data_IF_912031581646
#
_entry.id   IF_912031581646
#
_cell.length_a   1.000
_cell.length_b   1.000
_cell.length_c   1.000
_cell.angle_alpha   90.00
_cell.angle_beta   90.00
_cell.angle_gamma   90.00
#
_symmetry.space_group_name_H-M   'P 1'
#
loop_
_entity.id
_entity.type
_entity.pdbx_description
1 polymer ?
#
# COMPACT_ATOMS: atom_id res chain seq x y z
N UNK A 1 5.10 18.03 7.22
CA UNK A 1 5.49 16.60 6.82
C UNK A 1 5.04 15.66 6.15
N UNK A 2 3.91 15.13 5.28
CA UNK A 2 4.09 14.22 4.40
C UNK A 2 3.68 14.79 3.32
N UNK A 3 3.21 16.40 3.14
CA UNK A 3 2.85 17.05 1.24
C UNK A 3 4.80 17.67 1.38
N UNK A 4 5.28 17.61 2.33
CA UNK A 4 6.59 18.07 2.39
C UNK A 4 7.44 17.36 2.05
N UNK A 5 7.57 15.82 1.69
CA UNK A 5 8.00 15.04 1.08
C UNK A 5 8.36 15.12 -0.38
N UNK A 6 7.10 15.78 -1.10
CA UNK A 6 7.28 15.49 -2.69
C UNK A 6 7.79 16.87 -2.85
N UNK A 7 7.91 18.05 -2.11
CA UNK A 7 8.97 19.09 -2.07
C UNK A 7 10.36 18.94 -2.04
N UNK A 8 10.68 18.17 -0.95
CA UNK A 8 11.89 17.35 -0.65
C UNK A 8 12.64 16.72 -2.04
N UNK A 9 11.98 16.05 -2.89
CA UNK A 9 11.92 15.27 -4.02
C UNK A 9 11.93 15.72 -4.94
N UNK A 10 11.56 17.03 -5.06
CA UNK A 10 11.99 17.91 -5.90
C UNK A 10 12.87 18.77 -5.59
N UNK A 11 13.59 18.83 -4.90
CA UNK A 11 14.90 19.47 -4.66
C UNK A 11 15.58 18.47 -4.35
N UNK A 12 15.58 17.19 -3.75
CA UNK A 12 16.91 16.57 -3.53
C UNK A 12 16.77 15.23 -4.50
N UNK A 13 17.93 15.06 -5.55
CA UNK A 13 17.94 13.80 -5.92
C UNK A 13 18.41 12.57 -5.24
N UNK A 14 18.78 12.31 -3.87
CA UNK A 14 19.28 11.74 -3.07
C UNK A 14 17.74 11.22 -2.20
N UNK A 15 16.35 12.16 -2.41
CA UNK A 15 15.44 11.63 -1.45
C UNK A 15 14.52 10.61 -2.48
N UNK A 16 15.04 10.83 -4.12
CA UNK A 16 13.74 9.73 -4.89
C UNK A 16 13.68 8.33 -5.19
N UNK A 17 15.16 7.65 -4.45
CA UNK A 17 15.73 6.39 -4.54
C UNK A 17 14.53 5.61 -3.04
N UNK A 18 14.69 6.67 -2.39
CA UNK A 18 13.61 6.48 -0.82
C UNK A 18 11.86 6.24 -1.03
N UNK A 19 11.69 5.62 -0.11
CA UNK A 19 9.86 5.15 -0.04
C UNK A 19 9.77 6.67 1.21
N UNK A 20 8.66 6.74 0.93
CA UNK A 20 8.23 7.68 2.32
C UNK A 20 8.48 7.10 3.74
N UNK A 21 8.18 5.77 4.07
CA UNK A 21 8.67 4.89 5.32
C UNK A 21 10.25 5.08 5.57
N UNK A 22 10.98 4.98 4.87
CA UNK A 22 12.63 5.10 4.46
C UNK A 22 13.35 6.50 4.38
N UNK A 23 12.58 7.82 4.01
CA UNK A 23 12.74 9.01 4.01
C UNK A 23 13.38 9.74 5.55
N UNK A 24 12.93 9.09 6.64
CA UNK A 24 13.70 9.67 7.66
C UNK A 24 15.06 8.95 8.10
N UNK A 25 15.44 7.66 7.28
CA UNK A 25 16.68 7.24 7.41
C UNK A 25 17.72 8.62 6.71
N UNK A 26 17.12 9.08 5.57
CA UNK A 26 18.03 10.10 4.98
C UNK A 26 18.00 11.49 5.23
N UNK A 27 16.66 11.79 5.30
CA UNK A 27 15.98 13.31 5.94
C UNK A 27 15.57 13.61 7.42
N UNK A 28 15.40 14.48 7.64
CA UNK A 28 15.16 15.17 9.37
C UNK A 28 13.93 16.27 8.74
N UNK A 29 12.91 16.03 9.39
CA UNK A 29 12.10 17.08 9.46
C UNK A 29 11.94 18.18 9.75
N UNK A 30 11.95 19.52 9.51
CA UNK A 30 12.58 20.58 10.35
C UNK A 30 10.47 20.86 10.61
N UNK A 31 10.37 21.05 12.02
CA UNK A 31 8.92 21.73 11.82
C UNK A 31 8.64 22.83 11.37
N UNK A 32 9.74 23.73 12.10
CA UNK A 32 9.70 25.71 12.24
C UNK A 32 9.81 25.83 10.52
N UNK A 33 10.34 25.20 9.51
CA UNK A 33 10.31 25.43 8.08
C UNK A 33 9.15 24.26 7.54
N UNK A 34 8.72 23.38 8.22
CA UNK A 34 7.89 22.65 7.53
C UNK A 34 8.48 21.45 6.58
N UNK A 35 9.68 21.74 6.31
CA UNK A 35 10.63 21.09 5.10
C UNK A 35 11.81 19.83 5.85
N UNK A 36 11.57 18.63 4.78
CA UNK A 36 12.34 17.59 5.27
C UNK A 36 13.79 18.53 4.72
N UNK A 37 15.29 17.96 5.08
CA UNK A 37 16.52 18.71 4.68
C UNK A 37 17.57 17.37 4.94
N UNK A 38 18.48 17.19 4.16
CA UNK A 38 19.33 15.77 4.55
C UNK A 38 19.94 16.17 5.89
N UNK A 39 20.06 14.74 5.86
CA UNK A 39 20.64 14.09 7.49
C UNK A 39 22.30 14.19 7.81
N UNK A 40 22.67 14.62 8.60
CA UNK A 40 23.98 14.95 8.74
C UNK A 40 24.66 14.00 9.35
N UNK A 41 24.32 13.72 10.79
CA UNK A 41 24.26 12.48 11.37
C UNK A 41 23.38 11.34 12.01
N UNK A 42 23.44 10.24 12.28
CA UNK A 42 22.68 9.32 12.85
C UNK A 42 21.94 8.82 11.94
N UNK A 43 21.28 7.45 12.27
CA UNK A 43 20.00 6.43 11.78
C UNK A 43 19.17 7.06 12.32
N UNK A 44 17.78 6.82 11.66
CA UNK A 44 16.77 6.99 12.32
C UNK A 44 15.24 6.22 11.16
N UNK A 45 14.79 4.90 11.66
CA UNK A 45 13.78 4.41 11.14
C UNK A 45 12.27 5.39 11.25
N UNK A 46 11.61 5.87 10.31
CA UNK A 46 10.46 5.95 10.09
C UNK A 46 9.24 4.97 10.22
N UNK A 47 8.42 5.50 11.28
CA UNK A 47 7.58 4.68 11.67
C UNK A 47 6.17 5.50 10.76
N UNK A 48 5.35 4.38 10.03
CA UNK A 48 3.73 4.50 9.29
C UNK A 48 3.52 3.71 10.60
N UNK A 49 2.32 5.06 11.17
CA UNK A 49 1.32 4.14 12.35
C UNK A 49 0.46 2.62 11.62
N UNK A 50 -0.56 2.56 12.46
CA UNK A 50 -1.36 1.35 11.68
C UNK A 50 -2.73 1.79 11.35
N UNK A 51 -2.67 1.58 9.90
CA UNK A 51 -4.35 1.74 9.16
C UNK A 51 -4.83 0.54 8.83
N UNK A 52 -6.26 0.40 9.27
CA UNK A 52 -6.37 -1.15 9.20
C UNK A 52 -7.44 -0.86 7.85
N UNK A 53 -7.55 -1.97 7.02
CA UNK A 53 -8.24 -1.82 6.06
C UNK A 53 -9.44 -0.98 5.90
N UNK A 54 -10.55 -1.40 6.63
CA UNK A 54 -11.89 -0.87 7.23
C UNK A 54 -11.91 0.81 6.82
N UNK A 55 -10.88 1.40 6.86
CA UNK A 55 -10.61 2.72 6.68
C UNK A 55 -10.60 3.69 5.38
N UNK A 56 -10.56 2.37 4.18
CA UNK A 56 -10.74 2.82 3.38
C UNK A 56 -9.55 3.11 2.50
N UNK A 57 -9.77 4.55 1.57
CA UNK A 57 -8.71 5.31 0.90
C UNK A 57 -7.48 5.69 1.51
N UNK A 58 -7.34 5.95 2.88
CA UNK A 58 -6.40 6.01 3.76
C UNK A 58 -5.39 4.80 4.03
N UNK A 59 -6.07 3.44 3.96
CA UNK A 59 -4.90 2.57 3.59
C UNK A 59 -4.47 2.40 2.53
N UNK A 60 -5.28 2.37 1.23
CA UNK A 60 -4.69 2.22 -0.04
C UNK A 60 -3.63 3.26 -0.24
N UNK A 61 -3.65 4.06 -0.12
CA UNK A 61 -2.92 5.55 -0.13
C UNK A 61 -1.50 5.09 0.83
N UNK A 62 -1.84 4.47 2.23
CA UNK A 62 -0.21 4.12 3.11
C UNK A 62 0.09 3.08 2.50
N UNK A 63 -0.77 2.17 1.84
CA UNK A 63 -0.15 0.85 0.61
C UNK A 63 0.81 1.45 -0.21
N UNK A 64 0.66 2.63 -0.55
CA UNK A 64 1.22 3.15 -1.91
C UNK A 64 2.63 3.95 -1.22
N UNK A 65 2.85 4.54 0.18
CA UNK A 65 3.67 5.60 0.61
C UNK A 65 4.98 4.29 0.95
N UNK A 66 4.80 2.84 1.17
CA UNK A 66 5.61 1.80 1.22
C UNK A 66 6.07 0.98 0.30
N UNK A 67 6.26 1.49 -1.21
CA UNK A 67 6.30 1.05 -2.44
C UNK A 67 6.53 2.11 -3.48
N UNK A 68 6.04 2.79 -3.20
CA UNK A 68 6.20 4.28 -4.21
C UNK A 68 7.56 5.16 -3.91
N UNK A 69 8.45 5.19 -5.02
CA UNK A 69 9.64 6.10 -4.67
C UNK A 69 9.85 7.05 -5.43
N UNK A 70 10.16 8.07 -4.46
CA UNK A 70 10.50 9.86 -5.32
C UNK A 70 9.56 10.13 -5.70
N UNK A 71 8.08 9.74 -5.37
CA UNK A 71 6.75 10.77 -5.75
C UNK A 71 6.70 11.92 -5.24
N UNK A 72 6.45 12.89 -5.91
CA UNK A 72 6.46 14.33 -5.85
C UNK A 72 5.07 15.39 -6.23
N UNK A 73 4.15 14.19 -6.48
CA UNK A 73 2.18 14.22 -6.42
C UNK A 73 1.79 13.34 -6.00
N UNK A 74 0.27 13.63 -5.86
CA UNK A 74 -0.74 12.75 -5.51
C UNK A 74 -0.76 11.75 -6.75
N UNK A 75 -0.80 12.71 -8.11
CA UNK A 75 -0.76 12.23 -9.38
C UNK A 75 0.47 10.86 -9.67
N UNK A 76 1.56 11.14 -9.27
CA UNK A 76 2.82 10.73 -8.83
C UNK A 76 2.45 9.30 -8.18
N UNK A 77 1.77 9.45 -7.01
CA UNK A 77 1.88 7.70 -6.24
C UNK A 77 0.55 7.32 -7.17
N UNK A 78 -0.35 7.53 -7.63
CA UNK A 78 -0.93 6.87 -8.10
C UNK A 78 -0.83 6.15 -10.03
N UNK A 79 0.61 6.73 -10.34
CA UNK A 79 1.01 6.38 -11.50
C UNK A 79 1.94 5.15 -11.22
N UNK A 80 1.34 3.93 -11.99
CA UNK A 80 2.13 2.46 -11.71
C UNK A 80 2.18 2.18 -13.36
N UNK A 81 3.87 1.66 -13.49
CA UNK A 81 4.04 1.24 -15.13
C UNK A 81 3.87 2.45 -16.03
N UNK A 82 4.00 3.64 -15.71
CA UNK A 82 3.45 4.78 -16.43
C UNK A 82 2.05 5.45 -16.94
N UNK A 83 1.00 4.47 -16.23
CA UNK A 83 -0.27 4.37 -16.23
C UNK A 83 -1.23 5.15 -14.76
N UNK A 84 -1.43 6.18 -14.76
CA UNK A 84 -2.15 7.14 -14.08
C UNK A 84 -3.22 5.95 -13.57
N UNK A 85 -3.87 6.04 -12.61
CA UNK A 85 -5.00 5.35 -11.90
C UNK A 85 -6.09 6.26 -11.23
N UNK A 86 -7.28 6.21 -10.99
CA UNK A 86 -8.00 7.37 -10.71
C UNK A 86 -8.08 6.98 -9.19
N UNK A 87 -8.26 5.84 -8.54
CA UNK A 87 -8.63 5.43 -7.22
C UNK A 87 -7.33 4.91 -6.94
N UNK A 88 -6.46 5.09 -5.22
CA UNK A 88 -5.88 4.71 -4.65
C UNK A 88 -5.90 3.08 -5.03
N UNK A 89 -7.01 2.57 -4.80
CA UNK A 89 -7.50 0.88 -4.35
C UNK A 89 -6.59 0.02 -5.86
N UNK A 90 -6.88 0.98 -6.86
CA UNK A 90 -6.57 0.78 -8.35
C UNK A 90 -5.26 0.44 -8.78
N UNK A 91 -4.39 1.37 -7.94
CA UNK A 91 -3.01 1.60 -8.21
C UNK A 91 -2.12 0.43 -7.10
N UNK A 92 -2.89 -0.17 -6.40
CA UNK A 92 -2.37 -0.99 -5.58
C UNK A 92 -2.66 -2.21 -5.99
N UNK A 93 -3.72 -2.37 -6.62
CA UNK A 93 -3.93 -4.00 -7.12
C UNK A 93 -3.33 -3.90 -8.61
N UNK A 94 -2.60 -2.58 -9.30
CA UNK A 94 -1.60 -2.18 -10.10
C UNK A 94 -0.38 -2.81 -9.66
N UNK A 95 0.07 -2.92 -8.74
CA UNK A 95 1.16 -3.33 -7.82
C UNK A 95 1.20 -4.35 -7.27
N UNK A 96 0.12 -5.34 -7.75
CA UNK A 96 0.21 -6.46 -6.68
C UNK A 96 0.13 -6.26 -5.02
N UNK A 97 -0.19 -5.45 -5.01
CA UNK A 97 0.01 -5.09 -2.89
C UNK A 97 -2.01 -5.20 -2.31
N UNK A 98 -3.01 -6.03 -3.36
CA UNK A 98 -4.08 -6.58 -2.64
C UNK A 98 -4.45 -8.06 -3.33
N UNK A 99 -4.77 -9.04 -2.62
CA UNK A 99 -5.21 -9.67 -3.06
C UNK A 99 -6.57 -9.44 -3.88
N UNK A 100 -6.54 -10.40 -4.98
CA UNK A 100 -8.34 -10.36 -5.90
C UNK A 100 -9.22 -11.06 -5.47
N UNK A 101 -9.90 -10.95 -5.26
CA UNK A 101 -10.98 -11.95 -4.58
C UNK A 101 -11.73 -12.66 -5.99
N UNK A 102 -11.78 -12.16 -7.08
CA UNK A 102 -12.11 -13.10 -8.04
C UNK A 102 -12.06 -14.46 -8.22
N UNK A 103 -11.00 -14.87 -8.21
CA UNK A 103 -11.07 -16.33 -7.45
C UNK A 103 -11.92 -17.44 -6.92
N UNK A 104 -12.33 -16.01 -5.54
CA UNK A 104 -13.28 -16.53 -5.01
C UNK A 104 -14.92 -16.60 -5.32
N UNK A 105 -14.68 -14.98 -6.07
CA UNK A 105 -16.05 -15.19 -6.45
C UNK A 105 -16.52 -15.95 -7.53
N UNK A 106 -15.62 -16.45 -8.57
CA UNK A 106 -16.02 -17.60 -9.72
C UNK A 106 -15.81 -19.00 -8.81
N UNK A 107 -15.00 -19.01 -8.19
CA UNK A 107 -15.18 -20.82 -7.13
C UNK A 107 -16.98 -20.33 -6.49
N UNK A 108 -17.71 -19.44 -5.84
CA UNK A 108 -18.72 -19.51 -5.37
C UNK A 108 -19.89 -19.23 -6.62
N UNK A 109 -19.47 -18.54 -7.43
CA UNK A 109 -20.58 -18.88 -8.83
C UNK A 109 -20.81 -20.28 -9.35
N UNK A 110 -19.87 -20.39 -9.77
CA UNK A 110 -19.21 -21.92 -10.53
C UNK A 110 -20.28 -23.29 -9.03
N UNK A 111 -19.64 -23.15 -8.10
CA UNK A 111 -20.73 -23.60 -7.50
C UNK A 111 -22.23 -23.71 -6.85
N UNK A 112 -22.84 -22.10 -7.17
CA UNK A 112 -23.96 -22.07 -7.21
C UNK A 112 -25.05 -23.29 -8.18
N UNK A 113 -24.05 -23.26 -9.39
CA UNK A 113 -25.34 -24.02 -10.30
C UNK A 113 -24.29 -25.67 -10.17
N UNK A 114 -24.22 -25.81 -9.37
CA UNK A 114 -24.09 -27.32 -9.28
C UNK A 114 -23.68 -28.13 -7.62
N UNK A 115 -24.24 -26.81 -6.65
CA UNK A 115 -24.02 -27.19 -5.27
C UNK A 115 -25.92 -26.92 -4.41
N UNK A 116 -25.69 -27.61 -3.71
CA UNK A 116 -27.41 -27.32 -2.51
C UNK A 116 -27.10 -25.81 -2.08
N UNK A 117 -27.74 -25.21 -1.27
CA UNK A 117 -27.44 -24.00 -0.47
C UNK A 117 -26.67 -24.89 1.13
N UNK A 118 -26.88 -25.87 1.30
CA UNK A 118 -26.08 -26.10 1.91
C UNK A 118 -25.28 -26.03 2.26
N UNK A 119 -24.07 -26.87 0.62
CA UNK A 119 -23.35 -26.83 0.47
C UNK A 119 -22.39 -25.34 0.16
N UNK A 120 -23.04 -24.61 -0.37
CA UNK A 120 -22.61 -23.16 -0.55
C UNK A 120 -22.57 -22.54 0.65
N UNK A 121 -23.04 -23.09 1.55
CA UNK A 121 -22.77 -22.23 3.06
C UNK A 121 -21.25 -22.85 3.42
N UNK A 122 -21.23 -24.18 3.29
CA UNK A 122 -19.75 -24.56 4.31
C UNK A 122 -18.86 -24.03 3.32
N UNK A 123 -19.00 -24.41 1.28
CA UNK A 123 -17.67 -23.47 0.86
C UNK A 123 -17.34 -22.18 1.22
N UNK A 124 -18.38 -21.40 1.50
CA UNK A 124 -18.46 -19.84 1.94
C UNK A 124 -17.65 -19.86 3.29
N UNK A 125 -17.82 -20.55 4.38
CA UNK A 125 -17.13 -20.60 5.82
C UNK A 125 -15.59 -21.30 5.32
N UNK A 126 -15.55 -22.36 4.78
CA UNK A 126 -14.47 -22.48 3.86
C UNK A 126 -13.42 -21.50 3.41
N UNK A 127 -14.13 -20.62 2.65
CA UNK A 127 -12.95 -19.40 2.17
C UNK A 127 -12.91 -18.40 2.90
N UNK A 128 -13.97 -18.37 3.77
CA UNK A 128 -13.17 -17.43 4.76
C UNK A 128 -12.32 -17.86 5.66
N UNK A 129 -12.21 -18.65 5.88
CA UNK A 129 -11.15 -19.85 6.70
C UNK A 129 -9.92 -19.51 6.19
N UNK A 130 -9.63 -19.66 4.59
CA UNK A 130 -8.94 -19.99 3.95
C UNK A 130 -8.36 -18.57 3.60
N UNK A 131 -9.50 -17.95 3.40
CA UNK A 131 -9.10 -16.31 3.19
C UNK A 131 -7.93 -15.74 3.92
N UNK A 132 -8.02 -15.91 5.41
CA UNK A 132 -6.98 -14.90 6.15
C UNK A 132 -5.50 -16.01 5.96
N UNK A 133 -5.80 -16.82 5.49
CA UNK A 133 -3.79 -18.12 5.60
C UNK A 133 -3.36 -17.05 4.41
N UNK A 134 -3.95 -16.99 2.93
CA UNK A 134 -3.15 -15.86 1.93
C UNK A 134 -2.94 -14.68 2.34
N UNK A 135 -3.75 -14.26 2.90
CA UNK A 135 -3.55 -12.68 3.72
C UNK A 135 -2.43 -12.74 4.36
N UNK A 136 -1.95 -13.63 5.21
CA UNK A 136 -0.78 -13.69 5.77
C UNK A 136 0.66 -13.77 5.47
N UNK A 137 0.26 -14.58 4.44
CA UNK A 137 1.60 -14.55 3.45
C UNK A 137 2.42 -13.40 3.06
N UNK A 138 1.47 -12.12 2.39
CA UNK A 138 2.03 -11.36 1.50
C UNK A 138 2.31 -10.20 3.11
N UNK A 139 2.26 -10.59 4.15
CA UNK A 139 2.62 -9.67 4.92
C UNK A 139 4.16 -10.36 5.91
N UNK A 140 4.28 -11.85 5.61
CA UNK A 140 5.04 -12.11 6.40
C UNK A 140 6.70 -12.59 5.57
N UNK A 141 6.27 -11.95 3.85
CA UNK A 141 7.27 -12.07 2.87
C UNK A 141 8.30 -10.32 3.08
N UNK A 142 8.14 -9.53 3.86
CA UNK A 142 8.89 -8.52 3.60
C UNK A 142 9.29 -8.34 5.22
N UNK A 143 9.42 -9.09 5.74
CA UNK A 143 10.50 -8.64 6.91
C UNK A 143 11.61 -9.56 7.05
#
# INVERSE_FOLDING_TARGET
>A
MFLAWFDANRMYHGGRDLTYSEFPTRFVYYKDETRWKPRQVGDQIGRLQYTPPGVGDLYYLRLLLTRQRGCMSYKCLRTVNGRTYDMYKEACYALDLLADDTEFIDAIVEASEMYSGHQLRSLFVYLILEGDTYRCQVFCLSF
#
